data_IF_358791384238
#
_entry.id   IF_358791384238
#
_cell.length_a   1.000
_cell.length_b   1.000
_cell.length_c   1.000
_cell.angle_alpha   90.00
_cell.angle_beta   90.00
_cell.angle_gamma   90.00
#
_symmetry.space_group_name_H-M   'P 1'
#
loop_
_entity.id
_entity.type
_entity.pdbx_description
1 polymer ?
#
# COMPACT_ATOMS: atom_id res chain seq x y z
N UNK A 1 -21.58 39.23 -39.90
CA UNK A 1 -20.18 38.90 -39.78
C UNK A 1 -20.22 38.94 -38.39
N UNK A 2 -19.16 37.95 -38.08
CA UNK A 2 -18.88 37.10 -36.76
C UNK A 2 -18.35 38.10 -36.09
N UNK A 3 -18.86 38.18 -34.40
CA UNK A 3 -17.71 39.90 -33.68
C UNK A 3 -16.14 38.92 -33.57
N UNK A 4 -15.43 39.07 -33.47
CA UNK A 4 -14.09 38.97 -33.14
C UNK A 4 -13.52 38.80 -31.92
N UNK A 5 -12.67 38.21 -31.17
CA UNK A 5 -12.44 38.37 -30.31
C UNK A 5 -10.49 38.15 -30.08
N UNK A 6 -10.41 39.13 -29.60
CA UNK A 6 -8.43 39.10 -29.35
C UNK A 6 -8.39 37.30 -27.99
N UNK A 7 -7.45 36.04 -28.49
CA UNK A 7 -7.11 35.74 -27.50
C UNK A 7 -7.69 35.75 -25.97
N UNK A 8 -6.99 37.03 -25.48
CA UNK A 8 -7.48 37.44 -23.89
C UNK A 8 -8.81 37.62 -23.77
N UNK A 9 -9.45 38.34 -24.66
CA UNK A 9 -11.35 38.53 -24.58
C UNK A 9 -11.82 36.82 -24.93
N UNK A 10 -11.38 36.22 -25.39
CA UNK A 10 -11.75 34.73 -25.52
C UNK A 10 -11.81 33.77 -24.03
N UNK A 11 -10.16 33.58 -23.42
CA UNK A 11 -9.81 33.31 -22.56
C UNK A 11 -10.71 33.70 -21.58
N UNK A 12 -11.13 35.35 -21.49
CA UNK A 12 -12.10 35.69 -20.02
C UNK A 12 -13.29 35.45 -20.03
N UNK A 13 -13.89 35.19 -21.27
CA UNK A 13 -15.30 34.85 -21.85
C UNK A 13 -15.36 33.64 -20.97
N UNK A 14 -14.32 32.17 -21.84
CA UNK A 14 -14.77 31.19 -21.31
C UNK A 14 -13.49 30.64 -19.85
N UNK A 15 -13.94 31.83 -19.07
CA UNK A 15 -12.83 31.54 -17.60
C UNK A 15 -11.82 30.62 -17.80
N UNK A 16 -10.77 30.43 -19.02
CA UNK A 16 -9.75 29.95 -18.88
C UNK A 16 -8.17 30.85 -19.74
N UNK A 17 -7.07 30.08 -19.36
CA UNK A 17 -6.32 31.20 -19.47
C UNK A 17 -5.48 31.42 -21.01
N UNK A 18 -4.87 32.36 -21.62
CA UNK A 18 -4.57 32.59 -23.21
C UNK A 18 -3.66 31.49 -23.48
N UNK A 19 -2.39 30.57 -22.46
CA UNK A 19 -2.02 29.65 -22.97
C UNK A 19 -2.69 28.65 -23.47
N UNK A 20 -3.41 28.50 -22.51
CA UNK A 20 -4.45 26.85 -22.76
C UNK A 20 -5.05 27.35 -24.55
N UNK A 21 -5.59 28.49 -25.00
CA UNK A 21 -5.95 28.70 -26.00
C UNK A 21 -4.68 28.42 -27.35
N UNK A 22 -3.67 29.49 -27.38
CA UNK A 22 -2.19 29.23 -28.09
C UNK A 22 -1.69 27.48 -28.02
N UNK A 23 -2.24 26.49 -26.59
CA UNK A 23 -2.08 25.41 -26.72
C UNK A 23 -2.87 24.42 -27.83
N UNK A 24 -4.19 24.76 -27.36
CA UNK A 24 -5.17 24.23 -28.31
C UNK A 24 -5.21 24.67 -29.67
N UNK A 25 -4.58 25.74 -30.07
CA UNK A 25 -4.38 26.30 -31.25
C UNK A 25 -3.10 25.34 -32.02
N UNK A 26 -1.81 25.14 -31.15
CA UNK A 26 -0.92 24.11 -31.84
C UNK A 26 -1.10 23.34 -31.63
N UNK A 27 -1.53 22.29 -31.05
CA UNK A 27 -2.34 21.05 -31.45
C UNK A 27 -3.53 20.72 -32.19
N UNK A 28 -4.03 21.75 -32.92
CA UNK A 28 -5.37 22.09 -33.50
C UNK A 28 -6.93 21.88 -33.36
N UNK A 29 -6.53 21.81 -31.63
CA UNK A 29 -8.03 21.49 -31.19
C UNK A 29 -9.05 22.64 -31.34
N UNK A 30 -8.82 23.86 -30.86
CA UNK A 30 -9.30 25.23 -31.70
C UNK A 30 -8.29 26.62 -32.58
N UNK A 31 -8.35 26.65 -34.02
CA UNK A 31 -7.17 27.27 -34.45
C UNK A 31 -8.26 28.73 -34.45
N UNK A 32 -7.39 29.62 -34.32
CA UNK A 32 -8.14 30.92 -34.42
C UNK A 32 -8.74 31.28 -36.25
N UNK A 33 -10.09 31.88 -35.72
CA UNK A 33 -10.90 32.37 -37.20
C UNK A 33 -9.75 33.26 -38.19
N UNK A 34 -8.75 34.12 -37.36
CA UNK A 34 -7.92 35.08 -38.02
C UNK A 34 -7.09 35.29 -37.26
N UNK A 35 -5.13 35.22 -38.03
CA UNK A 35 -4.39 35.36 -37.49
C UNK A 35 -3.67 36.77 -38.00
N UNK A 36 -3.31 38.15 -37.28
CA UNK A 36 -2.91 39.11 -38.19
C UNK A 36 -1.99 38.63 -38.85
N UNK A 37 -1.16 38.92 -40.20
CA UNK A 37 0.29 38.52 -40.57
C UNK A 37 1.21 39.06 -40.49
N UNK A 38 0.70 40.37 -40.00
CA UNK A 38 2.06 41.33 -38.97
C UNK A 38 2.58 41.22 -38.17
N UNK A 39 1.37 40.91 -37.37
CA UNK A 39 1.52 41.00 -35.27
C UNK A 39 1.64 39.75 -35.06
N UNK A 40 1.17 38.76 -35.82
CA UNK A 40 0.86 37.43 -35.33
C UNK A 40 -0.20 37.13 -34.07
N UNK A 41 -1.52 38.47 -34.04
CA UNK A 41 -2.28 38.12 -33.14
C UNK A 41 -3.30 37.50 -33.64
N UNK A 42 -4.19 37.01 -32.76
CA UNK A 42 -5.02 35.82 -32.72
C UNK A 42 -5.88 36.00 -32.33
N UNK A 43 -7.38 36.18 -33.76
CA UNK A 43 -9.10 36.68 -33.11
C UNK A 43 -9.55 35.16 -33.10
N UNK A 44 -10.65 35.19 -32.24
CA UNK A 44 -11.62 34.07 -32.40
C UNK A 44 -12.76 34.76 -32.51
N UNK A 45 -13.93 33.97 -33.19
CA UNK A 45 -15.45 34.67 -33.40
C UNK A 45 -16.03 33.47 -32.56
N UNK A 46 -17.43 34.41 -32.41
CA UNK A 46 -18.48 33.48 -32.27
C UNK A 46 -18.92 32.20 -32.70
N UNK A 47 -18.43 31.85 -33.77
CA UNK A 47 -18.82 30.32 -34.80
C UNK A 47 -18.00 29.58 -33.78
N UNK A 48 -17.03 29.99 -33.02
CA UNK A 48 -16.20 28.78 -32.15
C UNK A 48 -16.48 28.51 -30.38
N UNK A 49 -17.69 29.19 -30.09
CA UNK A 49 -18.18 29.49 -29.10
C UNK A 49 -18.49 27.72 -28.21
N UNK A 50 -19.48 26.96 -29.17
CA UNK A 50 -19.98 25.60 -29.39
C UNK A 50 -18.68 25.00 -29.10
N UNK A 51 -18.04 24.89 -29.93
CA UNK A 51 -16.63 24.41 -30.01
C UNK A 51 -15.90 23.98 -28.89
N UNK A 52 -15.80 25.35 -28.24
CA UNK A 52 -15.10 25.74 -26.81
C UNK A 52 -15.61 25.26 -26.29
N UNK A 53 -17.25 25.51 -25.49
CA UNK A 53 -17.72 24.73 -24.81
C UNK A 53 -17.83 23.39 -24.29
N UNK A 54 -17.79 22.36 -25.53
CA UNK A 54 -17.85 20.87 -25.82
C UNK A 54 -16.64 20.49 -25.30
N UNK A 55 -15.63 21.26 -25.83
CA UNK A 55 -13.78 21.26 -25.02
C UNK A 55 -14.20 21.32 -23.53
N UNK A 56 -14.66 22.33 -22.98
CA UNK A 56 -14.74 22.55 -21.73
C UNK A 56 -15.14 21.50 -20.63
N UNK A 57 -16.22 20.91 -21.35
CA UNK A 57 -17.93 19.99 -20.95
C UNK A 57 -17.01 18.84 -20.69
N UNK A 58 -16.06 18.55 -21.81
CA UNK A 58 -15.21 17.18 -21.99
C UNK A 58 -14.26 16.98 -20.96
N UNK A 59 -13.57 18.38 -20.94
CA UNK A 59 -12.43 18.55 -19.72
C UNK A 59 -12.40 18.34 -18.56
N UNK A 60 -14.23 19.05 -18.48
CA UNK A 60 -14.69 18.83 -17.07
C UNK A 60 -14.86 17.15 -16.24
N UNK A 61 -15.20 16.84 -17.32
CA UNK A 61 -15.10 14.96 -16.94
C UNK A 61 -13.91 14.77 -17.07
N UNK A 62 -12.67 15.12 -16.70
CA UNK A 62 -10.95 14.45 -17.16
C UNK A 62 -10.98 13.71 -18.26
N UNK A 63 -11.85 14.06 -19.25
CA UNK A 63 -11.23 13.58 -20.33
C UNK A 63 -10.44 14.15 -21.26
N UNK A 64 -9.03 12.97 -21.70
CA UNK A 64 -7.53 13.27 -22.32
C UNK A 64 -8.20 14.00 -23.68
N UNK A 65 -7.21 15.77 -24.16
CA UNK A 65 -7.44 16.75 -25.02
C UNK A 65 -7.31 15.31 -26.29
N UNK A 66 -6.24 13.86 -26.52
CA UNK A 66 -6.16 13.27 -27.31
C UNK A 66 -8.08 12.63 -28.13
N UNK A 67 -8.62 12.98 -26.53
CA UNK A 67 -10.15 11.66 -27.31
C UNK A 67 -11.43 12.95 -27.85
N UNK A 68 -11.12 14.23 -27.07
CA UNK A 68 -11.40 15.03 -27.64
C UNK A 68 -11.05 15.32 -29.05
N UNK A 69 -10.02 15.01 -29.20
CA UNK A 69 -9.46 15.72 -30.70
C UNK A 69 -10.60 14.57 -31.61
N UNK A 70 -10.17 13.51 -31.31
CA UNK A 70 -10.65 12.18 -31.93
C UNK A 70 -12.49 12.83 -32.49
N UNK A 71 -12.82 13.07 -31.53
CA UNK A 71 -14.67 13.49 -31.38
C UNK A 71 -14.88 14.65 -32.24
N UNK A 72 -13.73 15.62 -32.36
CA UNK A 72 -14.11 16.63 -33.45
C UNK A 72 -13.54 16.31 -35.18
N UNK A 73 -12.87 15.38 -35.25
CA UNK A 73 -12.38 14.34 -36.47
C UNK A 73 -13.86 14.05 -37.22
N UNK A 74 -14.97 13.79 -36.28
CA UNK A 74 -16.51 12.86 -37.09
C UNK A 74 -17.03 13.16 -36.28
N UNK A 75 -17.92 14.42 -35.70
CA UNK A 75 -18.88 14.62 -34.67
C UNK A 75 -20.54 14.18 -34.86
N UNK A 76 -20.27 12.79 -34.16
CA UNK A 76 -21.41 12.12 -34.20
C UNK A 76 -22.05 11.60 -33.03
N UNK A 77 -23.25 11.66 -32.44
CA UNK A 77 -24.11 11.30 -31.63
C UNK A 77 -23.58 10.01 -30.52
N UNK A 78 -23.49 9.21 -31.72
CA UNK A 78 -22.99 7.34 -30.76
C UNK A 78 -21.85 7.69 -30.90
N UNK A 79 -20.43 8.79 -31.38
CA UNK A 79 -19.54 8.66 -30.81
C UNK A 79 -19.03 9.50 -29.56
N UNK A 80 -20.29 10.41 -28.96
CA UNK A 80 -20.49 11.11 -27.94
C UNK A 80 -20.52 10.17 -26.85
N UNK A 81 -21.48 9.12 -26.96
CA UNK A 81 -22.06 8.47 -26.35
C UNK A 81 -20.74 7.55 -25.68
N UNK A 82 -20.26 7.27 -26.82
CA UNK A 82 -19.27 5.80 -26.40
C UNK A 82 -17.83 6.28 -25.94
N UNK A 83 -17.60 7.47 -26.04
CA UNK A 83 -16.77 8.16 -25.33
C UNK A 83 -16.99 8.50 -23.90
N UNK A 84 -18.37 8.81 -23.59
CA UNK A 84 -18.63 9.53 -22.27
C UNK A 84 -18.64 7.82 -21.45
N UNK A 85 -19.14 6.71 -21.89
CA UNK A 85 -19.26 5.37 -21.69
C UNK A 85 -18.04 5.35 -21.12
N UNK A 86 -17.12 5.40 -22.30
CA UNK A 86 -15.13 4.57 -21.82
C UNK A 86 -14.97 5.59 -20.66
N UNK A 87 -15.48 6.66 -20.65
CA UNK A 87 -14.80 7.64 -19.49
C UNK A 87 -15.74 7.32 -18.27
N UNK A 88 -17.05 7.05 -18.22
CA UNK A 88 -17.31 6.32 -17.47
C UNK A 88 -16.77 5.16 -16.61
N UNK A 89 -16.78 4.30 -17.44
CA UNK A 89 -15.56 2.78 -17.18
C UNK A 89 -14.64 3.31 -16.38
N UNK A 90 -13.60 3.91 -17.12
CA UNK A 90 -12.35 4.83 -16.37
C UNK A 90 -12.50 5.20 -14.93
N UNK A 91 -13.63 5.75 -15.04
CA UNK A 91 -13.67 6.44 -13.49
C UNK A 91 -14.53 5.22 -12.79
N UNK A 92 -14.97 4.67 -12.96
CA UNK A 92 -15.34 3.48 -11.86
C UNK A 92 -14.26 2.65 -11.57
N UNK A 93 -13.19 2.23 -12.56
CA UNK A 93 -12.12 1.40 -12.38
C UNK A 93 -11.04 2.27 -11.16
N UNK A 94 -11.15 3.84 -11.13
CA UNK A 94 -10.23 4.76 -10.27
C UNK A 94 -11.08 4.70 -9.04
N UNK A 95 -12.27 5.01 -8.70
CA UNK A 95 -12.88 4.53 -7.26
C UNK A 95 -12.83 3.15 -7.01
N UNK A 96 -12.40 2.18 -7.89
CA UNK A 96 -11.92 0.80 -7.15
C UNK A 96 -10.91 1.09 -6.58
N UNK A 97 -10.09 1.97 -7.49
CA UNK A 97 -8.41 1.71 -6.89
C UNK A 97 -8.45 2.71 -5.69
N UNK A 98 -9.20 3.57 -5.39
CA UNK A 98 -9.40 4.59 -4.70
C UNK A 98 -9.85 3.97 -3.18
N UNK A 99 -11.03 3.13 -3.34
CA UNK A 99 -11.82 2.37 -2.36
C UNK A 99 -10.50 1.90 -2.12
N UNK A 100 -9.61 0.87 -2.58
CA UNK A 100 -8.59 -0.34 -1.74
C UNK A 100 -7.50 0.54 -1.63
N UNK A 101 -7.01 1.98 -1.79
CA UNK A 101 -6.39 2.39 -0.93
C UNK A 101 -7.12 3.12 0.33
N UNK A 102 -7.89 3.23 0.28
CA UNK A 102 -8.96 3.80 1.55
C UNK A 102 -8.46 2.83 2.49
N UNK A 103 -9.02 1.48 2.19
CA UNK A 103 -9.22 0.33 2.76
C UNK A 103 -7.72 -0.14 3.49
N UNK A 104 -6.66 -0.12 2.75
CA UNK A 104 -5.33 -0.03 3.04
C UNK A 104 -4.93 1.19 4.33
N UNK A 105 -5.18 2.07 4.16
CA UNK A 105 -4.52 3.41 5.11
C UNK A 105 -5.73 2.74 6.56
N UNK A 106 -7.11 2.52 6.22
CA UNK A 106 -7.96 2.30 7.74
C UNK A 106 -7.60 1.20 8.27
N UNK A 107 -7.26 0.23 7.68
CA UNK A 107 -6.13 -0.93 7.96
C UNK A 107 -5.08 -0.71 8.94
N UNK A 108 -4.19 0.23 8.27
CA UNK A 108 -2.87 0.32 8.50
C UNK A 108 -3.27 1.62 10.29
N UNK A 109 -4.45 2.17 10.25
CA UNK A 109 -4.67 3.26 11.12
C UNK A 109 -4.62 2.25 12.59
N UNK A 110 -5.72 1.30 11.93
CA UNK A 110 -5.89 0.23 13.03
C UNK A 110 -4.73 -0.76 14.06
N UNK A 111 -3.98 -1.30 12.85
CA UNK A 111 -2.72 -1.87 13.50
C UNK A 111 -1.85 -1.16 14.34
N UNK A 112 -1.72 0.46 13.56
CA UNK A 112 -0.84 1.15 14.48
C UNK A 112 -1.46 1.80 15.95
N UNK A 113 -3.10 2.05 15.69
CA UNK A 113 -3.64 2.59 17.36
C UNK A 113 -3.45 1.25 18.14
N UNK A 114 -3.87 -0.13 17.42
CA UNK A 114 -3.36 -1.47 18.40
C UNK A 114 -2.40 -1.49 18.81
N UNK A 115 -1.28 -1.23 18.20
CA UNK A 115 0.13 -1.31 18.73
C UNK A 115 0.54 -0.63 19.86
N UNK A 116 0.40 0.98 19.64
CA UNK A 116 0.78 2.11 21.09
C UNK A 116 0.02 1.73 21.87
N UNK A 117 -1.76 1.60 21.97
CA UNK A 117 -2.36 1.42 22.94
C UNK A 117 -2.53 0.38 23.29
N UNK A 118 -1.82 -1.01 23.22
CA UNK A 118 -1.90 -2.51 24.46
C UNK A 118 -1.56 -2.15 25.53
N UNK A 119 -1.95 -3.77 26.07
CA UNK A 119 -1.09 -3.46 27.23
C UNK A 119 0.30 -4.43 27.17
N UNK A 120 1.44 -3.51 26.84
CA UNK A 120 2.67 -4.23 26.84
C UNK A 120 3.36 -4.89 28.21
N UNK A 121 4.02 -6.08 27.63
CA UNK A 121 4.57 -7.04 28.65
C UNK A 121 3.92 -8.30 29.30
N UNK A 122 2.43 -8.09 28.49
CA UNK A 122 1.72 -9.29 29.19
C UNK A 122 1.95 -10.73 27.98
N UNK A 123 1.79 -11.39 28.78
CA UNK A 123 1.59 -12.79 27.74
C UNK A 123 -0.38 -12.62 27.51
N UNK A 124 -0.19 -12.91 26.85
CA UNK A 124 -1.99 -13.32 25.93
C UNK A 124 -2.00 -15.10 25.55
N UNK A 125 -3.06 -15.75 25.68
CA UNK A 125 -3.26 -16.85 24.78
C UNK A 125 -4.18 -16.31 23.38
N UNK A 126 -3.75 -16.31 22.11
CA UNK A 126 -4.74 -16.13 20.89
C UNK A 126 -4.91 -17.58 20.21
N UNK A 127 -5.83 -16.93 19.18
CA UNK A 127 -6.18 -18.14 18.68
C UNK A 127 -6.02 -17.29 17.23
N UNK A 128 -5.09 -17.63 16.44
CA UNK A 128 -4.95 -16.81 15.15
C UNK A 128 -5.51 -17.71 14.20
N UNK A 129 -5.69 -17.15 12.81
CA UNK A 129 -6.13 -17.80 11.46
C UNK A 129 -4.76 -18.36 10.74
N UNK A 130 -4.88 -19.09 10.20
CA UNK A 130 -3.70 -19.14 9.28
C UNK A 130 -3.33 -18.19 8.14
N UNK A 131 -2.61 -17.23 8.23
CA UNK A 131 -1.63 -16.25 7.72
C UNK A 131 -0.70 -16.96 6.60
N UNK A 132 -0.57 -16.59 5.25
CA UNK A 132 0.31 -15.82 4.08
C UNK A 132 1.74 -15.57 4.79
N UNK A 133 2.60 -15.71 4.28
CA UNK A 133 3.95 -14.76 4.24
C UNK A 133 5.03 -14.71 3.07
N UNK A 134 5.37 -13.80 2.33
CA UNK A 134 6.39 -13.76 1.75
C UNK A 134 8.20 -13.91 2.55
N UNK A 135 8.77 -15.03 2.59
CA UNK A 135 9.75 -15.38 3.10
C UNK A 135 10.96 -15.62 2.52
N UNK A 136 11.84 -15.16 3.41
CA UNK A 136 12.69 -15.67 2.78
C UNK A 136 13.94 -15.98 4.05
N UNK A 137 14.17 -17.91 3.92
CA UNK A 137 14.30 -18.60 4.48
C UNK A 137 16.37 -18.46 4.58
N UNK A 138 17.00 -17.56 5.87
CA UNK A 138 18.53 -17.60 5.47
C UNK A 138 18.61 -17.26 7.27
N UNK A 139 20.16 -17.40 7.34
CA UNK A 139 20.61 -17.33 8.67
C UNK A 139 20.71 -15.59 8.88
N UNK A 140 20.17 -15.65 9.97
CA UNK A 140 20.38 -13.82 10.29
C UNK A 140 20.87 -13.68 11.94
N UNK A 141 22.12 -12.86 11.82
CA UNK A 141 22.62 -12.69 13.15
C UNK A 141 21.01 -11.27 13.50
N UNK A 142 21.18 -11.96 15.50
CA UNK A 142 19.83 -10.78 15.56
C UNK A 142 20.69 -9.32 15.69
N UNK A 143 20.44 -8.65 14.70
CA UNK A 143 20.61 -7.39 14.95
C UNK A 143 19.92 -6.44 14.63
N UNK A 144 19.68 -4.98 14.83
CA UNK A 144 18.78 -3.83 14.59
C UNK A 144 19.05 -3.43 12.94
N UNK A 145 19.92 -3.30 12.45
CA UNK A 145 20.25 -3.82 11.04
C UNK A 145 19.29 -4.55 10.16
N UNK A 146 18.55 -5.04 9.67
CA UNK A 146 17.56 -6.11 9.09
C UNK A 146 17.79 -5.25 7.44
N UNK A 147 18.54 -4.63 6.83
CA UNK A 147 17.78 -3.73 5.83
C UNK A 147 18.39 -4.95 4.18
N UNK A 148 19.82 -5.43 4.84
CA UNK A 148 20.34 -6.17 3.30
C UNK A 148 19.31 -7.48 2.90
N UNK A 149 18.89 -7.98 4.54
CA UNK A 149 17.85 -9.18 4.53
C UNK A 149 16.72 -8.56 3.41
N UNK A 150 15.99 -7.51 4.06
CA UNK A 150 14.79 -6.96 3.64
C UNK A 150 14.92 -6.95 1.79
N UNK A 151 16.21 -6.04 1.37
CA UNK A 151 16.29 -6.26 -0.07
C UNK A 151 16.13 -7.70 -0.87
N UNK A 152 17.49 -8.58 0.05
CA UNK A 152 17.13 -10.34 -0.91
C UNK A 152 15.61 -10.43 -0.50
N UNK A 153 14.71 -10.35 0.17
CA UNK A 153 13.70 -10.35 0.28
C UNK A 153 12.62 -9.99 -1.19
N UNK A 154 12.71 -8.63 -0.65
CA UNK A 154 12.28 -7.44 -2.11
C UNK A 154 12.60 -8.07 -3.55
N UNK A 155 13.69 -8.32 -3.79
CA UNK A 155 14.01 -8.74 -4.93
C UNK A 155 13.70 -10.36 -5.23
N UNK A 156 13.07 -11.08 -4.34
CA UNK A 156 13.21 -12.71 -4.96
C UNK A 156 11.45 -12.40 -4.79
N UNK A 157 11.29 -11.81 -4.13
CA UNK A 157 9.25 -11.55 -3.55
C UNK A 157 8.59 -10.83 -5.43
N UNK A 158 9.06 -9.86 -5.09
CA UNK A 158 9.22 -8.58 -6.17
C UNK A 158 7.75 -7.78 -5.67
N UNK A 159 7.80 -7.67 -4.20
CA UNK A 159 6.74 -7.28 -3.24
C UNK A 159 7.21 -5.91 -3.53
N UNK A 160 5.79 -5.08 -3.57
CA UNK A 160 6.25 -3.34 -3.24
C UNK A 160 6.79 -3.32 -2.39
N UNK A 161 7.56 -1.95 -2.14
CA UNK A 161 8.69 -1.81 -1.21
C UNK A 161 7.74 -1.14 0.06
N UNK A 162 6.77 -0.57 -0.32
CA UNK A 162 5.30 -0.22 0.99
C UNK A 162 4.75 -1.08 1.86
N UNK A 163 5.61 -2.73 1.86
CA UNK A 163 4.90 -3.45 2.39
C UNK A 163 6.04 -3.49 3.28
N UNK A 164 7.25 -2.95 3.32
CA UNK A 164 8.41 -3.61 4.31
C UNK A 164 8.57 -2.19 5.58
N UNK A 165 7.62 -1.84 5.14
CA UNK A 165 6.80 -0.53 6.61
C UNK A 165 6.63 -0.73 7.52
N UNK A 166 7.06 -1.15 9.22
CA UNK A 166 6.24 -2.06 10.40
C UNK A 166 5.26 -3.14 9.64
N UNK A 167 5.80 -3.84 9.20
CA UNK A 167 5.50 -5.05 8.56
C UNK A 167 6.68 -6.11 8.48
N UNK A 168 7.68 -6.13 9.36
CA UNK A 168 8.90 -6.88 9.03
C UNK A 168 8.72 -7.88 10.26
N UNK A 169 8.56 -9.42 9.95
CA UNK A 169 9.34 -10.36 10.81
C UNK A 169 10.29 -11.53 10.70
N UNK A 170 10.92 -11.74 11.52
CA UNK A 170 11.56 -12.65 11.84
C UNK A 170 10.89 -13.85 12.48
N UNK A 171 11.81 -14.96 12.33
CA UNK A 171 11.42 -16.14 12.90
C UNK A 171 12.84 -16.45 14.02
N UNK A 172 12.59 -17.03 14.44
CA UNK A 172 13.96 -18.17 15.45
C UNK A 172 13.28 -19.38 15.41
N UNK A 173 14.21 -20.66 15.12
CA UNK A 173 13.87 -21.44 14.97
C UNK A 173 13.71 -22.77 16.15
N UNK A 174 12.29 -23.65 16.22
CA UNK A 174 11.71 -24.20 16.94
C UNK A 174 13.05 -24.85 18.04
N UNK A 175 14.05 -25.19 17.55
CA UNK A 175 15.45 -25.74 18.43
C UNK A 175 16.10 -24.91 19.08
N UNK A 176 16.36 -23.37 18.08
CA UNK A 176 17.02 -22.29 19.28
C UNK A 176 16.38 -21.65 19.93
N UNK A 177 14.49 -21.16 20.12
CA UNK A 177 13.89 -21.19 20.90
C UNK A 177 13.99 -22.12 22.48
N UNK A 178 13.82 -23.36 22.24
CA UNK A 178 13.86 -24.43 23.49
C UNK A 178 15.51 -24.27 23.69
N UNK A 179 16.17 -24.10 23.08
CA UNK A 179 17.90 -24.03 23.69
C UNK A 179 17.88 -22.92 24.06
N UNK A 180 17.33 -21.98 24.36
CA UNK A 180 17.35 -20.45 24.73
C UNK A 180 18.77 -19.58 23.57
N UNK A 181 18.61 -19.95 22.70
CA UNK A 181 19.40 -19.30 21.88
C UNK A 181 18.31 -17.93 20.81
N UNK A 182 18.44 -17.08 21.25
CA UNK A 182 17.65 -15.78 20.64
C UNK A 182 18.55 -15.10 19.93
N UNK A 183 19.76 -15.19 19.62
CA UNK A 183 20.57 -14.32 19.18
C UNK A 183 20.50 -14.75 17.62
N UNK A 184 19.94 -15.48 16.82
CA UNK A 184 19.90 -15.90 15.47
C UNK A 184 18.35 -15.81 14.40
N UNK A 185 17.92 -15.71 13.46
CA UNK A 185 16.76 -15.85 13.20
C UNK A 185 17.09 -16.78 11.90
N UNK A 186 16.49 -17.71 11.71
CA UNK A 186 16.28 -18.79 10.40
C UNK A 186 15.72 -18.26 9.33
N UNK A 187 14.67 -17.01 9.47
CA UNK A 187 14.07 -16.53 8.47
C UNK A 187 13.46 -15.32 8.37
N UNK A 188 13.57 -14.34 7.22
CA UNK A 188 12.82 -12.79 7.50
C UNK A 188 11.12 -12.93 6.87
N UNK A 189 10.51 -12.68 6.74
CA UNK A 189 9.02 -11.87 5.95
C UNK A 189 8.20 -11.22 6.64
N UNK A 190 7.07 -11.05 5.27
CA UNK A 190 5.90 -10.09 5.35
C UNK A 190 5.02 -11.04 5.73
N UNK A 191 3.85 -10.67 6.53
CA UNK A 191 2.68 -10.96 6.30
C UNK A 191 1.98 -10.59 5.36
N UNK A 192 1.33 -11.35 4.51
CA UNK A 192 0.41 -10.78 3.23
C UNK A 192 -0.34 -10.37 3.65
N UNK A 193 -1.76 -9.15 3.60
CA UNK A 193 -2.88 -8.96 3.63
C UNK A 193 -3.42 -9.47 1.99
N UNK A 194 -4.93 -9.46 2.24
CA UNK A 194 -5.84 -9.39 1.48
C UNK A 194 -5.43 -8.73 0.06
N UNK A 195 -5.22 -8.96 -1.13
CA UNK A 195 -5.26 -8.36 -2.18
C UNK A 195 -3.59 -8.07 -2.19
N UNK A 196 -2.64 -7.89 -1.53
CA UNK A 196 -1.39 -8.37 -1.95
C UNK A 196 -0.62 -9.12 -3.02
N UNK A 197 -0.03 -8.42 -4.29
CA UNK A 197 0.34 -9.42 -5.17
C UNK A 197 1.93 -9.61 -5.15
N UNK A 198 1.94 -11.39 -5.09
CA UNK A 198 2.87 -11.86 -4.82
C UNK A 198 2.68 -13.10 -5.68
N UNK A 199 3.86 -12.89 -6.25
CA UNK A 199 4.43 -13.94 -7.29
C UNK A 199 5.51 -15.07 -6.81
N UNK A 200 5.79 -15.35 -5.75
CA UNK A 200 6.73 -16.47 -4.71
C UNK A 200 6.00 -17.79 -4.05
N UNK A 201 6.67 -18.58 -3.94
CA UNK A 201 6.24 -19.39 -2.98
C UNK A 201 5.58 -19.10 -1.59
N UNK A 202 4.51 -19.39 -1.55
CA UNK A 202 3.95 -18.61 -0.30
C UNK A 202 4.38 -19.59 0.82
N UNK A 203 4.77 -19.00 1.47
CA UNK A 203 5.18 -19.67 3.26
C UNK A 203 3.83 -19.92 4.06
N UNK A 204 3.18 -20.41 4.62
CA UNK A 204 1.97 -20.83 5.56
C UNK A 204 2.77 -20.62 7.15
N UNK A 205 1.62 -19.25 7.42
CA UNK A 205 1.91 -20.07 9.36
C UNK A 205 0.82 -20.72 9.45
N UNK A 206 0.62 -21.78 10.24
CA UNK A 206 -0.70 -22.50 10.20
C UNK A 206 -1.11 -21.62 11.81
N UNK A 207 -2.78 -21.75 11.07
CA UNK A 207 -3.49 -21.17 12.13
C UNK A 207 -3.66 -22.33 13.73
N UNK A 208 -4.29 -21.56 14.49
CA UNK A 208 -4.08 -22.25 15.81
C UNK A 208 -3.98 -21.40 17.22
N UNK A 209 -3.14 -22.33 17.90
CA UNK A 209 -3.43 -21.57 19.44
C UNK A 209 -1.48 -20.78 19.30
N UNK A 210 -1.65 -19.63 20.06
CA UNK A 210 -0.43 -18.98 20.00
C UNK A 210 -0.29 -18.20 21.91
N UNK A 211 0.87 -18.27 22.05
CA UNK A 211 1.21 -17.36 23.21
C UNK A 211 1.75 -16.38 22.75
N UNK A 212 1.24 -15.07 23.10
CA UNK A 212 1.98 -13.47 22.34
C UNK A 212 2.12 -12.87 23.30
N UNK A 213 3.48 -12.09 22.84
CA UNK A 213 3.43 -10.47 24.11
C UNK A 213 3.89 -9.41 23.62
N UNK A 214 3.37 -8.14 23.39
CA UNK A 214 4.08 -7.05 23.38
C UNK A 214 5.20 -6.27 23.59
N UNK A 215 5.81 -5.68 23.31
CA UNK A 215 7.09 -5.08 23.98
C UNK A 215 7.27 -3.61 23.37
N UNK A 216 7.99 -2.55 23.98
CA UNK A 216 8.73 -1.45 23.69
C UNK A 216 10.07 -1.78 23.58
N UNK A 217 10.25 -1.97 22.06
CA UNK A 217 12.03 -1.84 21.49
C UNK A 217 11.87 -3.07 20.93
N UNK A 218 13.13 -3.61 20.02
CA UNK A 218 13.53 -3.47 18.62
C UNK A 218 13.73 -5.62 19.27
N UNK A 219 14.47 -6.35 18.10
CA UNK A 219 14.64 -7.48 17.81
C UNK A 219 16.02 -7.88 18.81
N UNK A 220 16.61 -6.38 18.97
CA UNK A 220 17.35 -7.31 19.50
C UNK A 220 17.76 -7.08 21.32
N UNK A 221 16.33 -6.60 21.90
CA UNK A 221 16.00 -6.53 22.91
C UNK A 221 15.15 -8.11 23.41
N UNK A 222 14.50 -8.85 22.59
CA UNK A 222 13.54 -9.75 22.73
C UNK A 222 13.85 -11.17 23.66
N UNK A 223 15.52 -11.03 23.82
CA UNK A 223 15.66 -12.42 24.56
C UNK A 223 15.16 -12.39 26.19
N UNK A 224 14.69 -11.45 26.56
CA UNK A 224 13.85 -11.30 27.73
C UNK A 224 12.51 -11.99 27.89
N UNK A 225 11.62 -11.28 26.57
CA UNK A 225 10.47 -11.90 26.71
C UNK A 225 10.63 -13.02 26.26
N UNK A 226 10.73 -13.80 25.55
CA UNK A 226 11.02 -14.87 24.87
C UNK A 226 11.45 -15.88 26.19
N UNK A 227 12.10 -15.44 27.44
CA UNK A 227 12.12 -16.26 28.44
C UNK A 227 10.60 -16.35 29.69
N UNK A 228 9.95 -14.92 29.24
CA UNK A 228 9.04 -14.57 30.07
C UNK A 228 7.81 -15.75 29.36
N UNK A 229 8.17 -15.85 27.77
CA UNK A 229 6.65 -16.25 26.94
C UNK A 229 7.03 -18.60 27.30
N UNK A 230 8.39 -18.53 27.40
CA UNK A 230 8.88 -20.04 27.84
C UNK A 230 8.53 -20.47 29.32
N UNK A 231 8.67 -19.45 29.95
CA UNK A 231 7.80 -19.57 31.13
C UNK A 231 6.51 -20.03 31.27
N UNK A 232 5.69 -19.13 30.31
CA UNK A 232 4.40 -19.06 30.56
C UNK A 232 3.68 -20.70 30.16
N UNK A 233 4.88 -21.02 28.92
CA UNK A 233 4.21 -22.40 28.38
C UNK A 233 4.85 -23.75 29.25
N UNK A 234 5.67 -23.30 30.21
CA UNK A 234 5.68 -24.34 31.22
C UNK A 234 4.31 -24.38 32.31
N UNK A 235 3.90 -23.17 32.97
CA UNK A 235 3.51 -22.61 33.88
C UNK A 235 1.76 -23.15 33.21
N UNK A 236 1.70 -23.17 32.26
CA UNK A 236 0.57 -23.40 31.29
C UNK A 236 0.39 -24.90 30.72
N UNK A 237 1.37 -25.68 31.29
CA UNK A 237 1.21 -27.18 30.15
C UNK A 237 1.04 -27.37 28.95
N UNK A 238 1.97 -26.23 28.67
CA UNK A 238 1.91 -25.84 27.17
C UNK A 238 3.28 -26.88 26.39
N UNK A 239 3.19 -27.10 24.91
CA UNK A 239 4.58 -27.42 24.29
C UNK A 239 4.64 -26.48 23.38
N UNK A 240 5.58 -25.91 22.73
CA UNK A 240 6.31 -25.38 21.39
C UNK A 240 5.93 -26.18 20.38
N UNK A 241 5.25 -25.72 19.49
CA UNK A 241 4.94 -26.22 18.20
C UNK A 241 5.33 -25.83 17.08
N UNK A 242 6.43 -24.83 16.62
CA UNK A 242 7.27 -24.50 15.92
C UNK A 242 7.69 -23.24 16.02
N UNK A 243 8.54 -22.43 15.35
CA UNK A 243 9.49 -21.24 15.07
C UNK A 243 8.73 -20.71 15.75
N UNK A 244 9.04 -19.46 16.10
CA UNK A 244 8.81 -17.89 16.53
C UNK A 244 8.52 -17.32 15.40
N UNK A 245 7.70 -16.09 15.66
CA UNK A 245 7.16 -15.46 15.27
C UNK A 245 6.93 -13.90 15.68
N UNK A 246 8.39 -12.51 15.48
CA UNK A 246 8.44 -12.09 15.90
C UNK A 246 8.69 -10.63 14.87
N UNK A 247 7.14 -9.82 15.04
CA UNK A 247 7.22 -8.86 14.20
C UNK A 247 7.25 -7.74 14.64
N UNK A 248 7.96 -6.68 13.89
CA UNK A 248 7.83 -4.88 14.42
C UNK A 248 6.53 -4.54 14.04
N UNK A 249 5.69 -4.10 14.46
CA UNK A 249 4.44 -2.94 14.24
C UNK A 249 5.16 -2.02 13.80
N UNK A 250 5.86 -0.57 14.89
CA UNK A 250 6.53 0.00 14.66
C UNK A 250 8.15 0.25 14.56
N UNK A 251 8.64 1.00 13.72
CA UNK A 251 10.32 0.59 13.79
C UNK A 251 10.78 2.23 13.41
N UNK A 252 12.11 2.24 13.19
CA UNK A 252 12.97 3.83 12.61
C UNK A 252 12.04 3.91 11.62
N UNK A 253 11.81 3.60 10.52
CA UNK A 253 10.81 3.84 8.83
C UNK A 253 9.43 4.69 9.46
N UNK A 254 8.94 4.44 10.75
CA UNK A 254 8.04 5.38 11.00
C UNK A 254 8.22 6.43 12.16
N UNK A 255 8.80 6.64 12.71
CA UNK A 255 9.36 7.67 14.36
C UNK A 255 10.68 7.29 14.35
N UNK A 256 11.57 8.18 14.58
CA UNK A 256 12.43 8.78 15.10
C UNK A 256 12.40 8.64 17.20
N UNK A 257 11.23 8.27 17.96
CA UNK A 257 11.16 8.53 18.93
C UNK A 257 11.09 6.81 19.33
N UNK A 258 12.24 6.19 19.73
CA UNK A 258 12.05 4.80 20.05
C UNK A 258 11.76 4.46 21.36
N UNK A 259 11.22 5.00 21.92
CA UNK A 259 10.16 4.70 23.24
C UNK A 259 8.53 4.15 22.60
N UNK A 260 8.72 4.67 20.80
CA UNK A 260 7.23 4.02 20.22
C UNK A 260 7.39 3.20 19.72
N UNK A 261 8.64 2.59 19.71
CA UNK A 261 9.01 1.39 19.47
C UNK A 261 8.07 0.08 19.23
N UNK A 262 7.59 -0.58 18.56
CA UNK A 262 6.70 -1.81 19.05
C UNK A 262 6.93 -2.90 18.46
N UNK A 263 7.19 -4.16 19.26
CA UNK A 263 8.00 -5.62 18.65
C UNK A 263 6.49 -6.58 19.25
N UNK A 264 6.07 -7.52 18.75
CA UNK A 264 5.17 -8.38 18.82
C UNK A 264 5.70 -9.91 18.39
N UNK A 265 5.73 -10.69 19.72
CA UNK A 265 6.29 -12.28 19.84
C UNK A 265 5.19 -13.25 19.80
N UNK A 266 5.35 -13.94 18.96
CA UNK A 266 3.99 -15.03 18.99
C UNK A 266 5.08 -16.46 18.80
N UNK A 267 4.33 -17.17 20.19
CA UNK A 267 4.95 -18.39 20.07
C UNK A 267 3.78 -19.32 19.61
N UNK A 268 3.71 -20.31 18.39
CA UNK A 268 2.69 -21.61 18.16
C UNK A 268 2.53 -22.82 19.40
N UNK A 269 1.72 -22.97 19.91
CA UNK A 269 1.64 -23.67 21.66
C UNK A 269 -0.02 -24.82 20.89
N UNK A 270 0.78 -26.08 21.58
CA UNK A 270 0.10 -27.10 21.59
C UNK A 270 -0.18 -27.61 23.11
N UNK A 271 -2.03 -28.00 23.50
CA UNK A 271 -1.81 -28.88 24.83
C UNK A 271 -0.46 -29.80 24.84
N UNK A 272 0.06 -29.82 26.06
CA UNK A 272 1.06 -30.79 26.57
C UNK A 272 0.28 -32.08 26.82
N UNK A 273 0.79 -33.31 25.83
CA UNK A 273 0.04 -34.46 26.21
C UNK A 273 0.47 -34.75 27.67
N UNK A 274 -0.87 -34.99 28.28
CA UNK A 274 -0.84 -35.60 29.58
C UNK A 274 0.02 -37.20 29.50
N UNK A 275 1.24 -37.37 29.65
CA UNK A 275 1.42 -38.68 30.38
C UNK A 275 0.49 -39.65 30.68
N UNK A 276 -0.26 -40.42 30.61
CA UNK A 276 -1.24 -40.56 31.17
C UNK A 276 -0.32 -41.95 31.73
N UNK A 277 -0.80 -41.79 32.91
CA UNK A 277 0.12 -43.19 34.13
C UNK A 277 -1.06 -44.49 33.30
N UNK A 278 -0.41 -45.35 32.50
CA UNK A 278 -0.98 -46.21 32.36
C UNK A 278 -0.33 -46.63 33.78
N UNK A 279 -1.32 -47.29 34.57
CA UNK A 279 -1.33 -48.36 35.58
C UNK A 279 -0.82 -49.86 35.25
#
# INVERSE_FOLDING_TARGET
MNKLFTIGEMAKLFGINAKTLRYYDEIGLIRPEHTDPMTGYRYYSTGQFERLNTIKYLRALDMPLAKIMRFFENKDIGQMMEILKEQQQEVLVKRRELERIEHKISERLSQLHDALYTIYNQVEEVTLPDRKLAMLRTEIPATDDLEYSIRQLERQTQLEAAMFLGKVGVSISMRHVMSHKFDEFCSIFVVLEPGDVYDGEAADIPGGRYLTLRYCGTHTQSSVYYEKLLSEIKVRGYELAGNSIEITLVDAGMTNDTTQFVTELQLPVTVGQEYGLRN
#
